data_IF_909945758678
#
_entry.id   IF_909945758678
#
_cell.length_a   1.000
_cell.length_b   1.000
_cell.length_c   1.000
_cell.angle_alpha   90.00
_cell.angle_beta   90.00
_cell.angle_gamma   90.00
#
_symmetry.space_group_name_H-M   'P 1'
#
loop_
_entity.id
_entity.type
_entity.pdbx_description
1 polymer ?
#
# COMPACT_ATOMS: atom_id res chain seq x y z
N UNK A 1 -1.39 11.40 0.77
CA UNK A 1 -2.14 9.88 0.94
C UNK A 1 -3.33 9.86 0.73
N UNK A 2 -3.55 8.75 0.07
CA UNK A 2 -4.93 8.42 -0.72
C UNK A 2 -5.48 6.74 -0.42
N UNK A 3 -6.45 6.59 -0.77
CA UNK A 3 -6.88 5.24 -0.43
C UNK A 3 -7.67 4.65 -1.74
N UNK A 4 -7.45 3.15 -2.70
CA UNK A 4 -8.39 2.76 -3.22
C UNK A 4 -9.46 2.34 -3.81
N UNK A 5 -10.51 2.70 -4.63
CA UNK A 5 -12.00 2.37 -4.37
C UNK A 5 -11.82 0.89 -4.01
N UNK A 6 -10.88 0.01 -4.45
CA UNK A 6 -11.43 -1.31 -4.23
C UNK A 6 -10.72 -1.77 -3.25
N UNK A 7 -11.23 -3.12 -2.22
CA UNK A 7 -10.62 -3.82 -1.25
C UNK A 7 -9.77 -5.33 -2.16
N UNK A 8 -9.01 -5.57 -1.86
CA UNK A 8 -8.19 -6.46 -2.08
C UNK A 8 -7.51 -7.90 -0.74
N UNK A 9 -7.92 -9.04 -1.65
CA UNK A 9 -7.15 -10.03 -0.49
C UNK A 9 -6.51 -10.88 -1.22
N UNK A 10 -5.02 -11.30 -0.67
CA UNK A 10 -4.07 -12.14 -0.93
C UNK A 10 -3.35 -13.13 -0.43
N UNK A 11 -3.93 -14.41 -0.72
CA UNK A 11 -3.28 -15.63 -0.04
C UNK A 11 -2.45 -16.08 -0.70
N UNK A 12 -1.94 -15.94 -1.75
CA UNK A 12 -0.74 -17.24 -2.47
C UNK A 12 0.19 -16.30 -3.53
N UNK A 13 -0.10 -15.07 -4.14
CA UNK A 13 1.06 -14.30 -4.18
C UNK A 13 1.34 -12.56 -3.16
N UNK A 14 2.55 -12.62 -4.20
CA UNK A 14 2.71 -11.19 -3.68
C UNK A 14 2.30 -9.92 -4.68
N UNK A 15 1.49 -9.38 -4.14
CA UNK A 15 0.77 -8.02 -4.92
C UNK A 15 2.12 -6.84 -5.06
N UNK A 16 1.58 -6.30 -6.26
CA UNK A 16 2.80 -5.51 -6.20
C UNK A 16 1.72 -3.75 -6.73
N UNK A 17 2.01 -3.12 -6.17
CA UNK A 17 1.16 -1.33 -7.02
C UNK A 17 2.32 -0.77 -7.55
N UNK A 18 1.91 -0.49 -8.56
CA UNK A 18 2.97 0.73 -9.19
C UNK A 18 1.90 1.67 -10.16
N UNK A 19 3.05 3.07 -10.60
CA UNK A 19 1.80 3.84 -10.67
C UNK A 19 1.66 3.79 -12.72
N UNK A 20 0.53 4.23 -13.31
CA UNK A 20 0.15 4.07 -14.79
C UNK A 20 1.59 4.67 -15.69
N UNK A 21 1.66 5.01 -16.38
CA UNK A 21 2.53 5.48 -17.33
C UNK A 21 2.19 6.92 -17.59
N UNK A 22 1.09 6.74 -18.00
CA UNK A 22 0.60 7.86 -18.43
C UNK A 22 0.03 8.84 -17.02
N UNK A 23 -0.26 8.44 -15.99
CA UNK A 23 -0.08 9.50 -14.89
C UNK A 23 0.99 9.78 -14.52
N UNK A 24 2.03 8.87 -14.60
CA UNK A 24 3.66 9.13 -14.21
C UNK A 24 3.88 10.09 -15.35
N UNK A 25 3.39 10.61 -16.32
CA UNK A 25 4.05 11.07 -17.55
C UNK A 25 3.19 12.79 -17.31
N UNK A 26 2.26 12.71 -16.33
CA UNK A 26 1.69 13.81 -15.77
C UNK A 26 2.83 14.22 -14.27
N UNK A 27 3.46 13.72 -13.73
CA UNK A 27 4.30 14.38 -12.83
C UNK A 27 3.79 13.37 -11.66
N UNK A 28 2.75 12.66 -11.43
CA UNK A 28 1.98 11.80 -10.10
C UNK A 28 3.09 10.26 -10.11
N UNK A 29 3.22 10.32 -9.03
CA UNK A 29 4.26 9.09 -8.90
C UNK A 29 3.37 8.55 -7.88
N UNK A 30 3.45 6.51 -7.42
CA UNK A 30 2.50 6.02 -7.02
C UNK A 30 3.55 5.35 -6.00
N UNK A 31 3.89 4.96 -4.82
CA UNK A 31 4.84 4.32 -4.28
C UNK A 31 5.76 3.89 -4.67
N UNK A 32 6.43 5.30 -4.91
CA UNK A 32 8.09 5.50 -5.15
C UNK A 32 8.54 4.49 -4.32
N UNK A 33 8.77 4.32 -3.39
CA UNK A 33 9.81 3.30 -2.32
C UNK A 33 9.25 2.70 -1.73
N UNK A 34 7.93 1.96 -1.73
CA UNK A 34 6.74 0.65 -1.13
C UNK A 34 5.62 0.23 -1.98
N UNK A 35 5.80 0.16 -3.04
CA UNK A 35 5.02 -0.69 -4.02
C UNK A 35 4.88 -2.27 -4.13
N UNK A 36 5.67 -2.92 -2.97
CA UNK A 36 5.67 -4.53 -2.79
C UNK A 36 4.45 -4.26 -1.26
N UNK A 37 3.71 -5.72 -1.60
CA UNK A 37 2.52 -6.03 -0.71
C UNK A 37 2.80 -7.34 -0.37
N UNK A 38 2.47 -7.32 1.03
CA UNK A 38 3.18 -8.63 1.53
C UNK A 38 1.94 -9.75 1.14
N UNK A 39 2.50 -11.00 1.34
CA UNK A 39 1.01 -12.06 1.00
C UNK A 39 0.65 -12.10 2.07
N UNK A 40 -0.84 -12.61 2.11
CA UNK A 40 -2.09 -12.38 3.15
C UNK A 40 -2.52 -11.17 3.81
N UNK A 41 -2.21 -10.21 3.03
CA UNK A 41 -2.55 -8.70 3.65
C UNK A 41 -3.97 -8.76 2.90
N UNK A 42 -4.83 -8.43 3.72
CA UNK A 42 -6.41 -7.68 2.93
C UNK A 42 -6.79 -6.24 3.80
N UNK A 43 -7.65 -5.54 2.67
CA UNK A 43 -7.90 -4.26 2.88
C UNK A 43 -7.76 -3.61 1.72
N UNK A 44 -7.90 -2.24 1.71
CA UNK A 44 -7.69 -1.06 0.90
C UNK A 44 -6.55 -1.03 0.94
N UNK A 45 -5.83 -0.05 0.18
CA UNK A 45 -4.51 0.18 -0.12
C UNK A 45 -4.32 1.63 0.06
N UNK A 46 -3.61 2.40 1.27
CA UNK A 46 -3.20 3.19 1.34
C UNK A 46 -2.24 3.81 0.04
N UNK A 47 -2.63 4.80 -0.71
CA UNK A 47 -1.39 5.33 -2.05
C UNK A 47 -0.30 6.34 -1.16
N UNK A 48 0.80 6.16 -1.24
CA UNK A 48 2.00 6.90 -1.28
C UNK A 48 2.12 7.72 -2.46
N UNK A 49 1.43 8.83 -2.48
CA UNK A 49 1.34 9.85 -3.24
C UNK A 49 2.08 10.70 -3.51
N UNK A 50 3.24 11.40 -4.42
CA UNK A 50 3.90 11.87 -4.68
C UNK A 50 4.16 12.33 -6.38
N UNK A 51 4.14 14.02 -6.03
CA UNK A 51 4.02 14.75 -7.52
C UNK A 51 5.23 15.67 -7.40
N UNK A 52 5.43 16.03 -8.71
CA UNK A 52 6.83 17.01 -9.51
C UNK A 52 6.25 18.29 -9.21
N UNK A 53 4.86 18.82 -9.27
CA UNK A 53 4.40 19.95 -9.26
C UNK A 53 2.79 19.48 -8.98
N UNK A 54 2.19 21.07 -8.92
CA UNK A 54 1.00 20.91 -8.68
C UNK A 54 0.03 20.22 -9.70
N UNK A 55 -1.02 19.10 -9.38
CA UNK A 55 -1.32 18.29 -10.14
C UNK A 55 -2.86 18.54 -10.19
N UNK A 56 -3.96 18.27 -10.88
CA UNK A 56 -5.32 18.07 -10.49
C UNK A 56 -5.52 16.46 -10.58
N UNK A 57 -6.18 16.16 -9.33
CA UNK A 57 -7.05 14.62 -9.88
C UNK A 57 -8.03 14.68 -9.27
N UNK A 58 -8.54 13.73 -10.09
CA UNK A 58 -10.12 13.27 -10.05
C UNK A 58 -10.40 11.98 -8.58
N UNK A 59 -11.23 11.93 -7.73
CA UNK A 59 -11.98 10.37 -7.36
C UNK A 59 -12.14 10.06 -8.30
N UNK A 60 -12.02 8.47 -8.22
CA UNK A 60 -12.58 6.90 -9.05
C UNK A 60 -12.01 7.14 -10.09
N UNK A 61 -11.02 7.47 -10.30
CA UNK A 61 -10.12 7.61 -11.80
C UNK A 61 -8.79 6.53 -11.61
N UNK A 62 -8.85 5.83 -12.71
CA UNK A 62 -7.48 4.95 -12.53
C UNK A 62 -6.44 5.65 -12.45
N UNK A 63 -5.71 5.32 -11.68
CA UNK A 63 -4.34 6.21 -11.43
C UNK A 63 -2.76 5.29 -11.02
N UNK A 64 -3.46 4.14 -11.00
CA UNK A 64 -2.40 2.64 -10.81
C UNK A 64 -2.93 1.63 -11.07
N UNK A 65 -2.03 1.05 -11.06
CA UNK A 65 -2.09 -0.65 -11.22
C UNK A 65 -1.67 -1.54 -10.27
N UNK A 66 -2.11 -2.69 -9.99
CA UNK A 66 -1.57 -4.08 -9.15
C UNK A 66 -1.17 -5.27 -9.89
N UNK A 67 -0.19 -5.75 -9.93
CA UNK A 67 -0.27 -7.00 -10.11
C UNK A 67 0.76 -8.02 -9.52
N UNK A 68 0.69 -9.44 -9.85
CA UNK A 68 1.23 -10.67 -8.67
C UNK A 68 2.03 -11.13 -9.28
N UNK A 69 3.06 -11.51 -8.67
CA UNK A 69 4.09 -12.55 -8.61
C UNK A 69 4.00 -13.52 -7.86
N UNK A 70 4.47 -14.94 -8.13
CA UNK A 70 4.29 -16.37 -7.50
C UNK A 70 5.21 -16.29 -6.63
N UNK A 71 5.14 -16.74 -5.72
CA UNK A 71 6.39 -17.16 -4.52
C UNK A 71 7.03 -18.55 -4.69
N UNK A 72 8.40 -18.77 -4.68
CA UNK A 72 8.70 -19.51 -4.32
C UNK A 72 9.62 -20.40 -2.96
N UNK A 73 9.64 -20.92 -2.46
CA UNK A 73 10.31 -21.26 -1.23
C UNK A 73 9.11 -21.00 -0.27
N UNK A 74 9.44 -20.93 0.81
CA UNK A 74 8.90 -20.78 2.20
C UNK A 74 8.56 -19.22 2.64
N UNK A 75 7.58 -18.87 2.83
CA UNK A 75 7.02 -17.51 3.48
C UNK A 75 6.07 -17.39 4.53
N UNK A 76 5.95 -16.17 5.00
CA UNK A 76 5.55 -15.87 6.23
C UNK A 76 3.84 -14.78 5.82
N UNK A 77 2.83 -15.42 5.90
CA UNK A 77 2.15 -14.82 5.83
C UNK A 77 2.13 -13.21 6.36
N UNK A 78 1.14 -11.99 6.20
CA UNK A 78 1.04 -11.16 6.38
C UNK A 78 0.04 -10.88 7.63
N UNK A 79 0.24 -11.30 8.86
CA UNK A 79 -0.59 -11.20 10.05
C UNK A 79 -0.24 -10.51 11.09
N UNK A 80 0.79 -9.48 11.02
CA UNK A 80 1.01 -8.33 12.23
C UNK A 80 -0.31 -7.60 12.30
N UNK A 81 -1.31 -8.00 11.81
CA UNK A 81 -2.55 -7.04 12.13
C UNK A 81 -2.37 -5.64 11.81
N UNK A 82 -1.19 -4.77 12.05
CA UNK A 82 -0.68 -3.36 11.87
C UNK A 82 -1.32 -2.30 10.54
N UNK A 83 -1.65 -2.74 8.94
CA UNK A 83 -2.70 -2.56 8.64
C UNK A 83 -4.11 -3.49 8.32
N UNK A 84 -3.74 -4.19 8.74
CA UNK A 84 -4.60 -5.20 7.88
C UNK A 84 -6.28 -4.99 8.44
N UNK A 85 -7.01 -4.93 7.48
CA UNK A 85 -8.30 -4.98 7.09
C UNK A 85 -8.75 -3.25 7.39
N UNK A 86 -7.77 -2.68 6.83
CA UNK A 86 -7.96 -0.82 7.28
C UNK A 86 -9.13 -0.33 6.22
N UNK A 87 -9.35 0.51 6.52
CA UNK A 87 -11.00 1.45 5.56
C UNK A 87 -11.24 2.27 5.36
N UNK A 88 -10.01 2.84 6.13
CA UNK A 88 -10.06 4.52 5.18
C UNK A 88 -8.76 4.46 5.13
N UNK A 89 -8.06 5.85 4.70
CA UNK A 89 -6.89 6.21 4.28
C UNK A 89 -5.60 5.92 5.39
N UNK A 90 -4.91 5.35 6.05
CA UNK A 90 -4.36 4.91 7.19
C UNK A 90 -2.79 5.78 6.79
N UNK A 91 -2.74 6.59 7.81
CA UNK A 91 -1.45 7.37 8.10
C UNK A 91 -0.59 5.92 8.95
N UNK A 92 0.81 6.93 8.96
CA UNK A 92 1.97 5.67 9.17
C UNK A 92 1.60 5.14 10.67
N UNK A 93 1.84 4.41 10.85
CA UNK A 93 1.84 3.42 12.15
C UNK A 93 3.28 2.81 12.98
N UNK A 94 3.92 3.23 12.32
CA UNK A 94 5.62 3.21 12.55
C UNK A 94 6.13 3.69 14.08
N UNK A 95 4.91 4.21 15.17
CA UNK A 95 5.48 3.89 16.23
C UNK A 95 5.24 3.07 17.08
N UNK A 96 3.93 2.38 16.79
CA UNK A 96 3.92 0.87 16.78
C UNK A 96 5.29 -0.06 17.35
N UNK A 97 6.38 0.36 16.28
CA UNK A 97 7.17 -0.35 16.40
C UNK A 97 8.34 0.30 17.93
N UNK A 98 8.31 1.41 18.37
CA UNK A 98 8.49 1.49 19.17
C UNK A 98 8.13 1.20 20.59
N UNK A 99 7.16 0.52 20.45
CA UNK A 99 6.38 0.98 22.10
C UNK A 99 6.77 -0.57 22.53
N UNK A 100 7.11 -0.81 23.67
CA UNK A 100 6.71 -1.88 24.51
C UNK A 100 5.41 -2.63 24.83
N UNK A 101 5.92 -3.78 25.05
CA UNK A 101 5.01 -4.80 25.03
C UNK A 101 3.12 -4.30 26.50
N UNK A 102 4.20 -3.12 27.12
CA UNK A 102 3.30 -2.58 28.85
C UNK A 102 2.95 -1.35 27.75
N UNK A 103 3.46 -0.60 26.61
CA UNK A 103 2.36 0.39 26.20
C UNK A 103 3.85 1.39 25.97
N UNK A 104 4.89 1.57 26.78
CA UNK A 104 5.82 2.29 27.08
C UNK A 104 6.71 2.54 25.87
N UNK A 105 7.02 3.47 25.75
CA UNK A 105 8.55 3.79 24.58
C UNK A 105 9.51 2.81 25.20
N UNK A 106 10.00 2.34 23.66
CA UNK A 106 11.21 1.90 23.93
C UNK A 106 12.94 2.74 24.01
#
# INVERSE_FOLDING_TARGET
>A
LGRTLEYTKTEQFVPMLEGRSSVGRLGLFIHVTAGFGDVGFAGYWTLEMFCIHPIVIYPNVEICQIYYHTIQGEYQKYDSGKYQNNTGVQPSMLYKDFLREDGSSK
#
